data_IF_585729232569
#
_entry.id   IF_585729232569
#
_cell.length_a   1.000
_cell.length_b   1.000
_cell.length_c   1.000
_cell.angle_alpha   90.00
_cell.angle_beta   90.00
_cell.angle_gamma   90.00
#
_symmetry.space_group_name_H-M   'P 1'
#
loop_
_entity.id
_entity.type
_entity.pdbx_description
1 polymer ?
#
# COMPACT_ATOMS: atom_id res chain seq x y z
N UNK A 1 2.66 27.92 -4.66
CA UNK A 1 3.89 28.25 -5.99
C UNK A 1 3.98 26.76 -6.46
N UNK A 2 4.18 25.61 -6.18
CA UNK A 2 5.10 24.83 -6.88
C UNK A 2 3.51 23.54 -6.52
N UNK A 3 3.28 23.04 -7.44
CA UNK A 3 2.14 21.83 -7.18
C UNK A 3 2.67 20.85 -7.13
N UNK A 4 3.70 20.14 -6.32
CA UNK A 4 4.15 19.10 -5.90
C UNK A 4 2.97 18.32 -4.97
N UNK A 5 3.31 16.86 -5.41
CA UNK A 5 2.66 15.52 -4.45
C UNK A 5 4.06 15.94 -2.73
N UNK A 6 2.55 15.68 -1.75
CA UNK A 6 3.58 15.29 -0.74
C UNK A 6 3.23 14.21 -0.26
N UNK A 7 4.37 13.72 0.17
CA UNK A 7 4.43 12.54 1.52
C UNK A 7 4.30 12.81 2.79
N UNK A 8 3.50 11.97 3.69
CA UNK A 8 4.12 12.15 5.41
C UNK A 8 3.17 11.31 5.77
N UNK A 9 3.40 11.11 7.23
CA UNK A 9 2.82 9.88 8.25
C UNK A 9 1.56 10.23 8.30
N UNK A 10 1.13 9.43 8.77
CA UNK A 10 -0.74 9.59 9.43
C UNK A 10 -0.48 8.27 10.47
N UNK A 11 -0.99 8.86 11.70
CA UNK A 11 -1.76 7.80 12.55
C UNK A 11 -1.37 6.40 12.72
N UNK A 12 0.14 6.18 12.58
CA UNK A 12 1.00 5.18 12.78
C UNK A 12 1.08 4.53 13.59
N UNK A 13 0.78 5.18 15.26
CA UNK A 13 0.99 4.54 15.79
C UNK A 13 0.13 5.00 17.69
N UNK A 14 0.52 4.92 18.61
CA UNK A 14 -0.95 5.60 19.81
C UNK A 14 0.40 6.68 19.91
N UNK A 15 1.80 6.52 20.42
CA UNK A 15 2.47 7.81 20.70
C UNK A 15 2.73 8.65 20.02
N UNK A 16 3.17 8.34 18.67
CA UNK A 16 2.84 9.33 17.73
C UNK A 16 1.64 10.22 17.74
N UNK A 17 0.13 9.51 17.68
CA UNK A 17 -0.45 10.16 17.71
C UNK A 17 -1.26 11.42 18.66
N UNK A 18 -0.55 10.94 19.94
CA UNK A 18 -0.42 11.72 21.32
C UNK A 18 0.57 13.01 21.43
N UNK A 19 1.40 12.33 21.04
CA UNK A 19 2.22 13.94 20.77
C UNK A 19 2.03 14.55 19.94
N UNK A 20 1.43 14.26 18.57
CA UNK A 20 1.03 15.21 17.36
C UNK A 20 -0.17 15.57 18.41
N UNK A 21 -1.21 15.59 19.23
CA UNK A 21 -1.87 16.02 19.32
C UNK A 21 -1.79 17.37 20.72
N UNK A 22 -0.35 16.59 21.57
CA UNK A 22 0.13 17.72 22.76
C UNK A 22 1.12 18.65 21.94
N UNK A 23 1.55 18.57 20.51
CA UNK A 23 2.25 20.30 19.81
C UNK A 23 1.12 20.51 18.87
N UNK A 24 -0.06 20.32 18.48
CA UNK A 24 -0.97 21.17 17.97
C UNK A 24 -2.68 21.30 18.81
N UNK A 25 -2.32 21.63 20.06
CA UNK A 25 -3.83 21.18 20.73
C UNK A 25 -4.86 21.99 19.66
N UNK A 26 -5.09 23.13 19.14
CA UNK A 26 -5.81 23.34 18.26
C UNK A 26 -6.39 22.94 16.89
N UNK A 27 -5.46 21.29 16.74
CA UNK A 27 -6.17 20.51 16.02
C UNK A 27 -6.95 19.54 16.67
N UNK A 28 -8.26 18.90 16.47
CA UNK A 28 -8.71 18.00 17.05
C UNK A 28 -9.04 16.78 16.39
N UNK A 29 -8.15 16.52 14.85
CA UNK A 29 -7.78 15.50 14.46
C UNK A 29 -6.34 15.62 13.69
N UNK A 30 -5.40 14.40 14.14
CA UNK A 30 -3.91 14.60 13.40
C UNK A 30 -4.20 14.81 11.88
N UNK A 31 -4.97 14.59 11.24
CA UNK A 31 -4.78 15.18 9.88
C UNK A 31 -4.98 16.40 9.54
N UNK A 32 -5.88 17.21 10.80
CA UNK A 32 -6.20 18.77 10.33
C UNK A 32 -4.84 19.64 10.65
N UNK A 33 -3.98 18.73 11.06
CA UNK A 33 -2.19 19.57 11.03
C UNK A 33 -1.91 19.92 9.71
N UNK A 34 -2.07 18.68 9.15
CA UNK A 34 -1.77 18.86 7.21
C UNK A 34 -2.40 20.18 6.72
N UNK A 35 -4.14 19.76 7.21
CA UNK A 35 -4.91 20.89 6.60
C UNK A 35 -4.87 22.08 6.86
N UNK A 36 -3.76 22.57 8.20
CA UNK A 36 -3.69 23.83 8.53
C UNK A 36 -2.65 24.86 7.59
N UNK A 37 -2.18 23.85 6.90
CA UNK A 37 -0.69 24.12 6.29
C UNK A 37 -0.63 23.83 4.39
N UNK A 38 -2.40 23.74 4.53
CA UNK A 38 -2.15 23.04 3.22
C UNK A 38 -1.57 22.23 2.20
N UNK A 39 -1.22 21.37 3.02
CA UNK A 39 -0.94 20.11 2.39
C UNK A 39 -1.21 18.99 2.60
N UNK A 40 -3.22 18.74 3.09
CA UNK A 40 -4.10 17.84 3.13
C UNK A 40 -4.75 18.32 1.06
N UNK A 41 -4.36 17.42 0.35
CA UNK A 41 -4.72 17.98 -0.73
C UNK A 41 -4.63 16.85 -1.96
N UNK A 42 -5.26 16.69 -3.02
CA UNK A 42 -5.04 15.82 -3.69
C UNK A 42 -3.73 15.47 -4.47
N UNK A 43 -3.09 14.78 -4.61
CA UNK A 43 -1.30 14.40 -4.54
C UNK A 43 -0.77 14.26 -3.55
N UNK A 44 -1.22 14.22 -2.57
CA UNK A 44 -0.99 14.06 -0.79
C UNK A 44 -1.17 12.50 -1.12
N UNK A 45 -0.27 11.77 -0.43
CA UNK A 45 -0.11 10.71 0.26
C UNK A 45 0.31 10.31 1.45
N UNK A 46 -0.12 9.64 2.28
CA UNK A 46 -0.18 9.46 3.84
C UNK A 46 0.21 7.56 3.61
N UNK A 47 1.59 7.93 4.68
CA UNK A 47 2.11 6.37 5.19
C UNK A 47 1.55 5.88 6.17
N UNK A 48 1.12 4.99 6.66
CA UNK A 48 0.60 3.96 7.95
C UNK A 48 -0.58 3.60 7.70
N UNK A 49 -1.79 4.78 8.21
CA UNK A 49 -2.95 5.07 8.39
C UNK A 49 -3.51 4.12 9.34
N UNK A 50 -2.57 3.27 10.16
CA UNK A 50 -3.06 2.40 11.03
C UNK A 50 -4.40 2.48 11.95
N UNK A 51 -4.05 3.45 12.79
CA UNK A 51 -5.22 4.24 13.40
C UNK A 51 -6.26 5.00 12.76
N UNK A 52 -6.18 5.06 11.79
CA UNK A 52 -7.51 5.90 11.16
C UNK A 52 -8.97 5.51 11.58
N UNK A 53 -9.39 6.32 11.73
CA UNK A 53 -10.84 6.27 12.23
C UNK A 53 -11.75 6.83 11.45
N UNK A 54 -12.90 6.61 11.16
CA UNK A 54 -14.13 6.82 10.35
C UNK A 54 -14.02 8.14 9.86
N UNK A 55 -13.63 9.44 10.43
CA UNK A 55 -13.43 10.52 10.53
C UNK A 55 -12.43 10.80 9.55
N UNK A 56 -11.00 10.57 9.95
CA UNK A 56 -10.10 10.71 8.88
C UNK A 56 -10.12 9.74 8.11
N UNK A 57 -10.77 9.02 7.46
CA UNK A 57 -10.42 8.60 6.13
C UNK A 57 -11.79 8.91 5.24
N UNK A 58 -12.65 9.40 5.82
CA UNK A 58 -13.66 10.04 5.34
C UNK A 58 -13.20 11.50 4.74
N UNK A 59 -12.18 12.06 5.33
CA UNK A 59 -11.18 13.23 5.15
C UNK A 59 -10.59 13.29 4.24
N UNK A 60 -9.43 11.92 4.22
CA UNK A 60 -8.81 11.69 3.04
C UNK A 60 -9.84 11.41 1.83
N UNK A 61 -10.79 10.40 1.55
CA UNK A 61 -11.85 10.62 0.43
C UNK A 61 -12.15 11.90 -0.39
N UNK A 62 -12.60 12.70 0.56
CA UNK A 62 -12.94 13.76 0.27
C UNK A 62 -11.91 14.78 -0.63
N UNK A 63 -10.87 14.86 0.45
CA UNK A 63 -9.59 15.43 -0.61
C UNK A 63 -8.66 15.06 -1.58
N UNK A 64 -9.32 13.23 -1.94
CA UNK A 64 -8.35 12.63 -2.47
C UNK A 64 -7.25 12.53 -2.21
N UNK A 65 -7.01 11.98 -0.85
CA UNK A 65 -5.81 11.79 -0.44
C UNK A 65 -5.18 9.84 -0.42
N UNK A 66 -4.53 10.05 -0.95
CA UNK A 66 -3.92 8.57 -0.64
C UNK A 66 -3.39 7.62 0.36
N UNK A 67 -3.64 6.66 0.56
CA UNK A 67 -2.83 5.84 1.76
C UNK A 67 -1.19 5.23 1.36
N UNK A 68 -0.65 5.13 1.28
CA UNK A 68 0.71 4.49 1.27
C UNK A 68 0.60 2.93 2.42
N UNK A 69 -0.01 1.92 2.18
CA UNK A 69 -0.18 1.03 3.47
C UNK A 69 1.17 -0.08 2.97
N UNK A 70 1.78 0.22 4.42
CA UNK A 70 3.60 -0.52 4.62
C UNK A 70 3.24 -1.49 5.70
N UNK A 71 2.59 -2.63 5.37
CA UNK A 71 2.10 -3.55 6.27
C UNK A 71 3.43 -4.05 6.85
N UNK A 72 4.53 -4.64 6.22
CA UNK A 72 5.85 -5.17 7.05
C UNK A 72 6.22 -4.14 8.31
N UNK A 73 6.52 -2.96 7.71
CA UNK A 73 7.01 -1.79 9.05
C UNK A 73 5.95 -2.19 10.05
N UNK A 74 4.73 -1.55 9.64
CA UNK A 74 3.66 -1.60 10.75
C UNK A 74 3.72 -2.29 11.65
N UNK A 75 4.14 -3.78 10.97
CA UNK A 75 4.11 -5.20 11.75
C UNK A 75 5.50 -5.19 12.68
N UNK A 76 6.46 -4.47 12.28
CA UNK A 76 8.10 -5.06 12.61
C UNK A 76 7.73 -3.61 13.90
N UNK A 77 7.36 -2.72 13.83
CA UNK A 77 7.51 -1.14 14.50
C UNK A 77 6.33 -1.45 15.28
N UNK A 78 5.84 -2.34 15.63
CA UNK A 78 4.40 -2.40 16.64
C UNK A 78 3.50 -1.51 16.32
N UNK A 79 3.36 -0.83 15.31
CA UNK A 79 2.54 -0.33 15.07
C UNK A 79 1.21 -0.34 15.00
N UNK A 80 0.71 -2.26 14.09
CA UNK A 80 -0.48 -2.50 14.42
C UNK A 80 -1.00 -2.78 13.01
N UNK A 81 -2.29 -3.01 12.36
CA UNK A 81 -2.67 -3.20 11.47
C UNK A 81 -3.29 -2.15 10.82
N UNK A 82 -3.25 -1.69 9.41
CA UNK A 82 -4.54 -0.87 8.95
C UNK A 82 -5.57 -1.03 8.65
N UNK A 83 -6.84 -0.50 8.57
CA UNK A 83 -7.59 -1.44 8.06
C UNK A 83 -8.21 -1.38 6.56
N UNK A 84 -6.86 -1.46 6.02
CA UNK A 84 -6.87 -1.45 4.27
C UNK A 84 -8.44 -2.07 3.79
N UNK A 85 -8.94 -3.28 4.14
CA UNK A 85 -10.50 -3.81 4.15
C UNK A 85 -11.27 -2.48 3.63
N UNK A 86 -11.66 -1.41 4.83
CA UNK A 86 -12.75 -0.82 5.09
C UNK A 86 -11.86 0.60 4.17
N UNK A 87 -10.57 0.57 4.17
CA UNK A 87 -10.45 1.82 3.05
C UNK A 87 -10.53 1.59 2.22
N UNK A 88 -10.49 0.61 1.33
CA UNK A 88 -11.07 0.10 -0.05
C UNK A 88 -12.51 -0.06 -0.59
N UNK A 89 -13.04 -0.93 1.03
CA UNK A 89 -14.74 -0.46 0.53
C UNK A 89 -15.55 0.92 0.51
N UNK A 90 -14.74 1.85 1.42
CA UNK A 90 -15.09 3.15 1.80
C UNK A 90 -14.40 4.11 0.23
N UNK A 91 -13.69 3.47 -0.65
CA UNK A 91 -13.79 3.95 -1.92
C UNK A 91 -12.04 4.95 -1.60
N UNK A 92 -11.38 4.57 -0.76
CA UNK A 92 -10.44 5.47 -0.73
C UNK A 92 -9.30 4.95 -1.55
N UNK A 93 -8.18 5.72 -2.40
CA UNK A 93 -7.11 5.28 -3.04
C UNK A 93 -5.86 4.94 -2.03
N UNK A 94 -5.56 3.63 -2.54
CA UNK A 94 -4.45 2.57 -1.54
C UNK A 94 -3.38 1.99 -2.38
N UNK A 95 -2.13 2.31 -2.17
CA UNK A 95 -0.88 2.02 -2.61
C UNK A 95 -0.27 0.81 -1.88
N UNK A 96 0.39 -0.23 -1.89
CA UNK A 96 1.22 -0.75 -1.22
C UNK A 96 2.98 0.24 -1.16
N UNK A 97 3.47 0.25 0.09
CA UNK A 97 4.87 0.81 0.23
C UNK A 97 5.24 -0.45 1.06
N UNK A 98 6.77 -0.37 0.58
CA UNK A 98 7.45 -1.10 1.19
C UNK A 98 8.52 -0.64 2.76
N UNK A 99 8.20 1.04 2.93
CA UNK A 99 8.72 2.01 4.23
C UNK A 99 10.23 0.83 4.10
N UNK A 100 11.25 0.97 3.41
CA UNK A 100 12.68 0.39 3.76
C UNK A 100 13.52 1.55 4.60
N UNK A 101 14.04 1.13 6.00
CA UNK A 101 14.37 -0.07 6.28
C UNK A 101 13.26 0.07 8.00
N UNK A 102 11.87 0.59 8.15
CA UNK A 102 11.01 0.13 8.45
C UNK A 102 10.63 -1.46 8.53
N UNK A 103 9.84 -1.19 7.59
CA UNK A 103 9.90 -2.68 6.77
C UNK A 103 11.13 -3.51 6.68
N UNK A 104 11.49 -4.57 5.96
CA UNK A 104 12.28 -5.87 5.65
C UNK A 104 13.05 -5.63 4.08
N UNK A 105 12.29 -5.05 3.51
CA UNK A 105 12.90 -5.19 2.21
C UNK A 105 12.28 -4.39 1.06
N UNK A 106 12.97 -4.08 -0.14
CA UNK A 106 12.31 -3.29 -1.18
C UNK A 106 11.30 -3.66 -2.17
N UNK A 107 11.01 -5.26 -1.73
CA UNK A 107 10.60 -5.90 -2.80
C UNK A 107 8.83 -5.80 -2.70
N UNK A 108 8.44 -4.91 -3.64
CA UNK A 108 7.12 -5.45 -3.43
C UNK A 108 6.12 -6.37 -3.50
N UNK A 109 6.64 -7.59 -4.12
CA UNK A 109 5.70 -8.78 -3.92
C UNK A 109 6.16 -9.59 -2.52
N UNK A 110 7.15 -8.99 -1.87
CA UNK A 110 7.00 -9.29 -0.36
C UNK A 110 5.94 -8.41 0.56
N UNK A 111 6.06 -6.83 -0.06
CA UNK A 111 5.23 -6.04 0.76
C UNK A 111 3.29 -6.62 0.22
N UNK A 112 2.93 -6.86 -1.05
CA UNK A 112 1.86 -7.63 -1.27
C UNK A 112 1.71 -9.08 -0.03
N UNK A 113 2.66 -10.00 0.41
CA UNK A 113 2.57 -11.21 0.91
C UNK A 113 2.12 -10.94 2.47
N UNK A 114 3.15 -9.58 3.13
CA UNK A 114 2.49 -8.99 4.04
C UNK A 114 1.42 -8.50 4.34
N UNK A 115 0.80 -8.10 3.39
CA UNK A 115 -0.48 -7.06 3.11
C UNK A 115 -1.24 -8.64 3.44
N UNK A 116 -1.21 -9.19 2.67
CA UNK A 116 -2.44 -10.66 3.19
C UNK A 116 -2.04 -11.12 4.12
N UNK A 117 -1.27 -10.89 4.82
CA UNK A 117 -1.11 -12.23 6.48
C UNK A 117 -1.29 -11.03 7.19
N UNK A 118 -0.72 -9.63 6.78
CA UNK A 118 -1.60 -8.53 7.77
C UNK A 118 -3.19 -8.78 8.20
N UNK A 119 -3.36 -8.90 6.98
CA UNK A 119 -5.16 -8.43 6.90
C UNK A 119 -5.68 -9.72 7.44
N UNK A 120 -5.43 -11.21 7.36
CA UNK A 120 -5.88 -12.31 7.37
C UNK A 120 -5.83 -12.33 9.17
N UNK A 121 -4.98 -11.78 10.03
CA UNK A 121 -4.88 -11.52 10.97
C UNK A 121 -5.68 -10.68 11.72
N UNK A 122 -5.47 -9.69 11.16
CA UNK A 122 -6.68 -8.20 11.19
C UNK A 122 -8.32 -8.88 11.04
N UNK A 123 -8.79 -9.73 10.24
CA UNK A 123 -9.73 -10.51 10.21
C UNK A 123 -10.33 -11.55 10.89
N UNK A 124 -8.95 -12.49 11.03
CA UNK A 124 -9.55 -13.17 13.04
C UNK A 124 -9.54 -12.78 13.71
N UNK A 125 -8.72 -11.35 14.23
CA UNK A 125 -8.93 -11.05 15.58
C UNK A 125 -10.15 -10.10 15.80
N UNK A 126 -10.74 -9.90 14.75
CA UNK A 126 -12.19 -9.17 14.59
C UNK A 126 -13.39 -9.79 14.71
N UNK A 127 -13.22 -11.18 15.04
CA UNK A 127 -14.15 -12.51 15.38
C UNK A 127 -14.90 -12.54 13.49
N UNK A 128 -13.60 -12.26 12.23
CA UNK A 128 -14.27 -13.05 11.23
C UNK A 128 -15.09 -11.83 10.87
N UNK A 129 -15.14 -10.35 11.27
CA UNK A 129 -16.15 -9.60 11.05
C UNK A 129 -16.19 -9.37 8.86
N UNK A 130 -17.37 -9.41 8.17
CA UNK A 130 -17.19 -8.96 6.39
C UNK A 130 -16.55 -7.56 6.32
N UNK A 131 -16.76 -6.41 7.04
CA UNK A 131 -15.74 -5.27 6.82
C UNK A 131 -14.44 -5.64 6.95
N UNK A 132 -14.23 -5.84 7.79
CA UNK A 132 -12.50 -6.31 7.71
C UNK A 132 -12.10 -8.06 6.99
N UNK A 133 -12.79 -8.21 6.34
CA UNK A 133 -12.13 -9.47 5.14
C UNK A 133 -10.97 -9.48 4.69
N UNK A 134 -10.47 -10.27 4.49
CA UNK A 134 -8.83 -10.34 4.40
C UNK A 134 -8.68 -9.55 2.47
N UNK A 135 -7.49 -9.70 2.48
CA UNK A 135 -7.13 -9.24 1.05
C UNK A 135 -6.75 -10.58 0.66
N UNK A 136 -7.30 -10.63 -1.06
CA UNK A 136 -6.96 -11.41 -2.08
C UNK A 136 -5.89 -11.47 -2.58
N UNK A 137 -5.03 -12.33 -3.26
CA UNK A 137 -3.93 -12.58 -4.20
C UNK A 137 -3.91 -11.32 -5.25
N UNK A 138 -4.77 -11.35 -6.45
CA UNK A 138 -5.37 -10.57 -6.64
C UNK A 138 -5.07 -9.07 -6.26
N UNK A 139 -5.92 -8.76 -5.43
CA UNK A 139 -6.07 -7.42 -4.61
C UNK A 139 -4.82 -6.76 -3.63
N UNK A 140 -4.19 -7.53 -3.97
CA UNK A 140 -2.87 -7.16 -3.38
C UNK A 140 -1.75 -7.31 -4.27
N UNK A 141 -1.97 -8.12 -5.15
CA UNK A 141 -0.76 -7.81 -6.43
C UNK A 141 -1.56 -6.28 -6.87
N UNK A 142 -2.34 -5.83 -7.43
CA UNK A 142 -3.35 -4.63 -8.06
C UNK A 142 -2.71 -3.56 -6.80
N UNK A 143 -2.22 -3.51 -5.52
CA UNK A 143 -2.06 -2.65 -4.46
C UNK A 143 -0.75 -2.39 -4.63
N UNK A 144 0.03 -3.67 -5.12
CA UNK A 144 1.35 -3.59 -5.64
C UNK A 144 1.78 -3.25 -6.60
N UNK A 145 1.03 -2.98 -7.39
CA UNK A 145 1.41 -2.29 -8.85
C UNK A 145 1.04 -1.01 -9.49
N UNK A 146 -0.44 -1.74 -10.32
CA UNK A 146 -1.72 -0.31 -10.93
C UNK A 146 -1.98 0.47 -9.64
N UNK A 147 -2.30 0.30 -8.49
CA UNK A 147 -2.36 1.65 -7.76
C UNK A 147 -1.76 2.48 -7.52
N UNK A 148 0.00 2.13 -7.30
CA UNK A 148 1.24 3.42 -7.40
C UNK A 148 0.87 3.52 -8.87
N UNK A 149 1.15 3.05 -9.63
CA UNK A 149 1.06 4.04 -10.82
C UNK A 149 0.24 4.73 -11.17
N UNK A 150 -1.16 4.63 -10.91
CA UNK A 150 -2.49 5.54 -10.88
C UNK A 150 -1.80 6.72 -10.09
N UNK A 151 -1.22 6.51 -8.88
CA UNK A 151 -0.76 7.47 -7.67
C UNK A 151 -0.01 8.49 -8.62
N UNK A 152 0.63 8.26 -9.65
CA UNK A 152 1.88 9.19 -10.66
C UNK A 152 1.50 9.42 -11.66
N UNK A 153 0.09 8.87 -11.87
CA UNK A 153 -0.77 9.59 -13.21
C UNK A 153 -0.26 8.87 -14.49
N UNK A 154 0.70 7.49 -14.53
CA UNK A 154 0.34 6.25 -14.99
C UNK A 154 -1.13 5.99 -15.83
N UNK A 155 -0.73 5.17 -16.91
CA UNK A 155 -2.46 4.51 -17.02
C UNK A 155 -2.05 3.34 -16.03
N UNK A 156 -3.29 2.67 -16.01
CA UNK A 156 -3.93 1.52 -15.51
C UNK A 156 -2.78 0.29 -16.13
N UNK A 157 -2.10 0.14 -16.58
CA UNK A 157 -1.40 -0.24 -17.71
C UNK A 157 -1.68 -1.33 -18.22
N UNK A 158 -0.96 -1.56 -19.68
CA UNK A 158 -1.05 -2.61 -20.55
C UNK A 158 -2.00 -2.38 -21.73
N UNK A 159 -2.49 -0.72 -21.55
CA UNK A 159 -3.45 -0.46 -22.32
C UNK A 159 -2.44 0.28 -23.78
N UNK A 160 -3.35 0.30 -24.56
CA UNK A 160 -2.68 1.12 -25.66
C UNK A 160 -3.13 2.29 -25.72
N UNK A 161 -1.65 2.95 -25.58
CA UNK A 161 -1.43 4.65 -24.94
C UNK A 161 -0.71 4.94 -24.00
N UNK A 162 -0.76 3.85 -23.28
CA UNK A 162 0.30 3.85 -21.98
C UNK A 162 1.08 3.62 -21.99
N UNK A 163 2.17 4.47 -21.02
CA UNK A 163 3.50 3.80 -20.86
C UNK A 163 4.09 3.01 -20.39
N UNK A 164 4.43 2.14 -20.93
CA UNK A 164 5.05 0.66 -20.64
C UNK A 164 6.00 0.65 -19.36
N UNK A 165 5.33 0.25 -17.98
CA UNK A 165 6.01 -0.15 -16.92
C UNK A 165 5.52 -1.44 -16.53
N UNK A 166 6.88 -2.66 -16.50
CA UNK A 166 6.68 -3.47 -16.47
C UNK A 166 7.75 -4.47 -15.64
N UNK A 167 7.29 -5.49 -15.26
CA UNK A 167 8.15 -6.79 -14.73
C UNK A 167 8.33 -7.88 -15.48
N UNK A 168 9.21 -8.41 -15.93
CA UNK A 168 9.07 -9.80 -16.50
C UNK A 168 9.29 -10.86 -14.77
N UNK A 169 8.61 -11.58 -14.72
CA UNK A 169 9.36 -12.96 -13.78
C UNK A 169 9.27 -13.77 -14.75
N UNK A 170 10.47 -15.01 -14.39
CA UNK A 170 10.88 -15.50 -14.91
C UNK A 170 11.21 -16.86 -13.59
N UNK A 171 9.38 -17.83 -13.58
CA UNK A 171 9.58 -18.83 -12.41
C UNK A 171 9.82 -19.98 -12.48
N UNK A 172 10.61 -20.38 -13.41
CA UNK A 172 11.57 -21.14 -13.86
C UNK A 172 12.50 -22.03 -13.11
N UNK A 173 13.13 -21.13 -12.08
CA UNK A 173 13.84 -20.87 -11.04
C UNK A 173 13.00 -21.63 -9.64
N UNK A 174 11.50 -21.74 -9.73
CA UNK A 174 10.41 -22.25 -8.84
C UNK A 174 10.19 -23.71 -9.47
N UNK A 175 10.73 -24.76 -9.63
CA UNK A 175 9.88 -25.45 -10.67
C UNK A 175 8.81 -26.02 -9.66
N UNK A 176 7.17 -26.17 -10.20
CA UNK A 176 6.29 -26.68 -9.26
C UNK A 176 6.04 -28.21 -9.33
N UNK A 177 5.89 -28.99 -8.64
CA UNK A 177 5.88 -30.53 -8.69
C UNK A 177 4.33 -31.03 -10.02
N UNK A 178 3.48 -29.82 -10.28
CA UNK A 178 2.72 -29.84 -11.25
C UNK A 178 2.39 -28.66 -12.27
N UNK A 179 1.63 -28.91 -13.66
CA UNK A 179 0.98 -27.55 -14.01
C UNK A 179 0.34 -26.91 -12.88
N UNK A 180 0.44 -25.41 -13.11
CA UNK A 180 -0.22 -24.33 -12.80
C UNK A 180 -1.11 -23.46 -13.03
N UNK A 181 -2.14 -23.06 -12.39
CA UNK A 181 -2.78 -21.73 -13.55
C UNK A 181 -1.94 -20.50 -13.08
N UNK A 182 -2.11 -19.54 -14.15
CA UNK A 182 -1.68 -18.23 -14.08
C UNK A 182 -1.86 -17.52 -12.90
N UNK A 183 -3.11 -17.75 -11.61
CA UNK A 183 -2.90 -17.09 -10.91
C UNK A 183 -2.16 -17.92 -9.95
N UNK A 184 -2.67 -19.35 -9.93
CA UNK A 184 -1.44 -20.08 -8.82
C UNK A 184 -0.33 -19.64 -8.90
N UNK A 185 0.45 -19.40 -10.24
CA UNK A 185 1.85 -18.46 -10.24
C UNK A 185 2.13 -17.94 -9.72
N UNK A 186 1.20 -16.57 -9.91
CA UNK A 186 1.36 -15.19 -9.09
C UNK A 186 1.50 -15.20 -7.70
N UNK A 187 0.40 -15.94 -6.97
CA UNK A 187 0.42 -16.06 -5.44
C UNK A 187 1.50 -17.12 -5.25
N UNK A 188 2.37 -17.66 -6.08
CA UNK A 188 3.86 -18.80 -5.76
C UNK A 188 4.53 -17.76 -5.63
N UNK A 189 4.90 -16.84 -6.81
CA UNK A 189 5.69 -15.89 -6.55
C UNK A 189 5.50 -14.57 -5.88
N UNK A 190 4.24 -14.41 -5.15
CA UNK A 190 4.29 -13.42 -4.33
C UNK A 190 4.77 -13.71 -3.04
N UNK A 191 4.36 -15.32 -2.55
CA UNK A 191 4.84 -15.79 -1.18
C UNK A 191 6.11 -16.43 -1.12
N UNK A 192 7.00 -16.90 -2.69
CA UNK A 192 8.14 -16.99 -2.34
C UNK A 192 9.51 -15.99 -2.51
N UNK A 193 8.69 -14.28 -3.10
CA UNK A 193 9.63 -13.60 -3.25
C UNK A 193 11.04 -13.41 -3.64
N UNK A 194 11.41 -14.05 -4.46
CA UNK A 194 12.52 -14.65 -4.56
C UNK A 194 13.40 -13.85 -5.40
N UNK A 195 13.73 -12.77 -5.87
CA UNK A 195 14.47 -11.79 -6.67
C UNK A 195 15.12 -12.05 -8.01
N UNK A 196 15.45 -13.90 -7.76
CA UNK A 196 16.05 -14.57 -8.76
C UNK A 196 15.06 -14.61 -9.97
N UNK A 197 13.76 -14.36 -9.43
CA UNK A 197 12.75 -14.76 -10.58
C UNK A 197 12.50 -13.46 -11.37
N UNK A 198 12.94 -12.67 -10.84
CA UNK A 198 13.00 -10.78 -11.95
C UNK A 198 14.00 -10.71 -12.73
N UNK A 199 13.72 -11.04 -14.39
CA UNK A 199 13.79 -11.50 -15.75
C UNK A 199 14.77 -10.25 -16.63
N UNK A 200 13.56 -9.03 -16.23
CA UNK A 200 13.58 -7.71 -16.35
C UNK A 200 12.87 -6.63 -15.90
N UNK A 201 13.19 -5.45 -15.67
CA UNK A 201 12.39 -4.19 -15.30
C UNK A 201 12.49 -3.87 -16.65
N UNK A 202 10.60 -2.75 -16.66
CA UNK A 202 11.03 -1.66 -18.05
C UNK A 202 10.19 -0.89 -17.19
N UNK A 203 10.72 0.15 -17.37
CA UNK A 203 10.35 1.75 -17.31
C UNK A 203 10.13 2.82 -18.44
N UNK A 204 8.92 3.57 -18.37
CA UNK A 204 8.22 3.98 -19.27
C UNK A 204 8.86 3.21 -21.12
N UNK A 205 8.65 2.52 -21.11
CA UNK A 205 9.54 1.46 -22.27
C UNK A 205 11.08 0.98 -22.53
N UNK A 206 11.90 1.34 -21.49
CA UNK A 206 12.93 1.45 -21.75
C UNK A 206 13.09 0.47 -20.51
N UNK A 207 14.25 -0.81 -20.96
CA UNK A 207 14.22 -1.93 -20.58
C UNK A 207 15.49 -1.42 -19.13
N UNK A 208 15.42 -1.54 -18.03
CA UNK A 208 16.74 -1.24 -16.83
C UNK A 208 17.37 -2.28 -16.72
N UNK A 209 17.18 -3.44 -16.70
CA UNK A 209 17.67 -4.73 -16.50
C UNK A 209 17.30 -6.19 -17.37
#
# INVERSE_FOLDING_TARGET
EYELPVQSHLSENDAEIEWVRALHPDCAQYWETYAKFGLWKRGTIMAHCVHSDARERAAMRSAGVWVAHSPDSNTNLYSGVAPVRKMLSEGLSVALASDVAGGAKLSMLHAAAEAIRASKLRYYYSGKRPDEAYLTVPEAFYLATSAGQQYFGAGPGFCVGDSLHAIVLDDSVLPPSRPLAPAERLERLIYADDSRTIRAVISEGRRLI
#
